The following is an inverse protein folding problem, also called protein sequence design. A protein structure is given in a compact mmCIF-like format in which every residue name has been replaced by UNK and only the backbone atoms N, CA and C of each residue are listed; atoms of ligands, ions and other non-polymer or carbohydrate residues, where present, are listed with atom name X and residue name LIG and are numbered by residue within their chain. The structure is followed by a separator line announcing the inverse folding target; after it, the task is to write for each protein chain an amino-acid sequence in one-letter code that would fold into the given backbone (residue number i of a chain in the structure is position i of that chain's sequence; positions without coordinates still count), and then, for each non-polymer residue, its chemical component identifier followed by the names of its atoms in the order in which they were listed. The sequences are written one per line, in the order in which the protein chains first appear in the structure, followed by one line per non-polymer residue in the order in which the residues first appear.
data_IF_179695883529
#
_entry.id   IF_179695883529
#
_cell.length_a   1.000
_cell.length_b   1.000
_cell.length_c   1.000
_cell.angle_alpha   90.00
_cell.angle_beta   90.00
_cell.angle_gamma   90.00
#
_symmetry.space_group_name_H-M   'P 1'
#
loop_
_entity.id
_entity.type
_entity.pdbx_description
1 polymer ?
#
# COMPACT_ATOMS: atom_id res chain seq x y z
N UNK A 1 -1.01 11.81 5.84
CA UNK A 1 -2.12 11.77 4.88
C UNK A 1 -3.03 12.74 4.83
N UNK A 2 -3.29 13.14 3.70
CA UNK A 2 -4.88 14.13 3.52
C UNK A 2 -5.93 13.15 4.14
N UNK A 3 -6.87 13.74 4.14
CA UNK A 3 -8.11 13.19 4.29
C UNK A 3 -8.77 12.59 2.74
N UNK A 4 -9.11 13.33 1.55
CA UNK A 4 -8.79 13.40 0.52
C UNK A 4 -8.40 11.62 0.11
N UNK A 5 -6.99 11.57 0.13
CA UNK A 5 -6.09 10.24 -0.17
C UNK A 5 -6.65 8.92 1.03
N UNK A 6 -6.69 9.17 1.93
CA UNK A 6 -7.57 8.18 2.90
C UNK A 6 -8.86 7.45 2.73
N UNK A 7 -9.55 8.43 2.21
CA UNK A 7 -11.03 8.28 1.51
C UNK A 7 -10.79 7.55 0.00
N UNK A 8 -9.86 8.09 -0.81
CA UNK A 8 -9.49 6.74 -2.04
C UNK A 8 -9.48 5.89 -1.86
N UNK A 9 -8.28 5.45 -1.14
CA UNK A 9 -7.77 4.38 -0.60
C UNK A 9 -8.62 3.54 0.16
N UNK A 10 -9.34 4.03 1.07
CA UNK A 10 -10.98 3.19 1.27
C UNK A 10 -11.88 2.50 0.30
N UNK A 11 -11.99 3.66 -0.63
CA UNK A 11 -12.80 3.28 -1.33
C UNK A 11 -12.59 2.47 -2.79
N UNK A 12 -11.50 2.80 -3.17
CA UNK A 12 -10.54 1.84 -3.83
C UNK A 12 -10.33 0.14 -3.15
N UNK A 13 -10.94 0.13 -2.12
CA UNK A 13 -10.24 -1.18 -0.99
C UNK A 13 -8.58 -1.17 -1.02
N UNK A 14 -8.08 -0.37 -0.86
CA UNK A 14 -6.23 -0.45 -1.22
C UNK A 14 -6.12 -0.37 0.68
N UNK A 15 -6.56 -1.53 1.21
CA UNK A 15 -6.44 -0.97 2.77
C UNK A 15 -4.97 -1.76 3.60
N UNK A 16 -3.82 -2.52 2.01
CA UNK A 16 -3.10 -2.45 3.04
C UNK A 16 -2.20 -1.55 2.76
N UNK A 17 -2.23 -0.71 1.40
CA UNK A 17 -1.69 0.70 1.36
C UNK A 17 -2.11 2.00 2.38
N UNK A 18 -3.06 1.68 3.00
CA UNK A 18 -3.77 2.25 3.83
C UNK A 18 -3.23 2.10 4.92
N UNK A 19 -2.37 0.76 5.77
CA UNK A 19 -2.29 0.43 6.60
C UNK A 19 -0.58 1.14 6.63
N UNK A 20 0.29 0.63 5.87
CA UNK A 20 1.39 0.16 5.08
C UNK A 20 2.28 2.05 5.07
N UNK A 21 1.56 3.21 4.47
CA UNK A 21 1.28 4.42 3.55
C UNK A 21 2.47 4.98 4.43
N UNK A 22 2.15 5.44 5.96
CA UNK A 22 2.96 6.41 6.31
C UNK A 22 4.47 5.88 7.09
N UNK A 23 4.40 4.11 7.09
CA UNK A 23 5.64 3.38 7.05
C UNK A 23 6.69 3.68 5.89
N UNK A 24 5.88 3.22 4.57
CA UNK A 24 7.12 3.40 3.27
C UNK A 24 6.74 4.59 3.36
N UNK A 25 6.92 5.74 3.45
CA UNK A 25 6.89 7.09 3.37
C UNK A 25 7.67 7.51 3.79
N UNK A 26 7.98 7.56 5.11
CA UNK A 26 9.07 7.57 6.24
C UNK A 26 10.45 6.65 5.71
N UNK A 27 10.19 5.67 5.38
CA UNK A 27 11.01 4.67 4.63
C UNK A 27 11.69 4.99 3.17
N UNK A 28 11.18 5.57 2.06
CA UNK A 28 11.40 6.13 1.28
C UNK A 28 12.09 7.53 1.23
N UNK A 29 11.61 8.31 2.03
CA UNK A 29 11.79 9.42 2.75
C UNK A 29 13.75 9.48 3.42
N UNK A 30 13.92 8.30 3.80
CA UNK A 30 15.18 7.98 4.13
C UNK A 30 16.05 7.39 3.34
N UNK A 31 15.62 6.64 2.48
CA UNK A 31 16.50 5.51 1.19
C UNK A 31 16.78 6.73 0.46
N UNK A 32 15.86 8.09 0.33
CA UNK A 32 15.88 8.64 -0.92
C UNK A 32 15.47 8.58 -2.65
N UNK A 33 14.03 7.03 -2.16
CA UNK A 33 13.56 6.78 -2.57
C UNK A 33 12.92 7.41 -4.27
N UNK A 34 13.45 7.10 -5.53
CA UNK A 34 12.92 7.49 -6.13
C UNK A 34 11.29 7.23 -6.29
N UNK A 35 10.16 8.34 -7.04
CA UNK A 35 8.67 8.40 -6.37
C UNK A 35 8.24 6.44 -7.22
N UNK A 36 8.79 6.07 -8.57
CA UNK A 36 8.36 5.10 -9.15
C UNK A 36 8.50 4.21 -7.69
N UNK A 37 9.64 3.72 -6.97
CA UNK A 37 10.06 2.96 -5.92
C UNK A 37 9.04 2.75 -5.13
N UNK A 38 8.45 4.34 -4.67
CA UNK A 38 7.64 4.12 -3.27
C UNK A 38 6.34 3.76 -4.10
N UNK A 39 6.12 3.99 -5.30
CA UNK A 39 4.30 3.62 -5.58
C UNK A 39 4.35 2.22 -5.99
N UNK A 40 5.59 1.54 -6.42
CA UNK A 40 5.98 0.24 -6.27
C UNK A 40 5.63 -0.38 -5.73
N UNK A 41 6.31 -0.27 -3.99
CA UNK A 41 6.14 -0.71 -3.08
C UNK A 41 5.06 -0.75 -2.38
N UNK A 42 4.37 0.44 -2.97
CA UNK A 42 2.83 0.19 -2.08
C UNK A 42 2.08 -0.95 -3.19
N UNK A 43 2.10 -0.91 -4.30
CA UNK A 43 1.21 -1.38 -4.87
C UNK A 43 1.30 -2.57 -4.65
N UNK A 44 2.90 -3.13 -4.46
CA UNK A 44 3.15 -4.63 -4.73
C UNK A 44 2.54 -5.25 -3.17
N UNK A 45 2.82 -4.55 -2.18
CA UNK A 45 2.27 -5.10 -1.01
C UNK A 45 0.69 -5.04 -0.99
N UNK A 46 -0.09 -4.24 -1.78
CA UNK A 46 -1.47 -4.61 -1.71
C UNK A 46 -1.77 -5.60 -2.88
N UNK A 47 -0.44 -5.93 -3.68
CA UNK A 47 -1.21 -6.83 -4.54
C UNK A 47 -0.92 -8.63 -4.01
N UNK A 48 0.28 -8.18 -2.83
CA UNK A 48 0.15 -9.48 -2.12
C UNK A 48 -0.75 -9.46 -1.02
N UNK A 49 -0.69 -8.73 -0.83
CA UNK A 49 -2.48 -9.05 0.48
C UNK A 49 -3.52 -9.56 -0.26
N UNK A 50 -3.68 -8.84 -1.58
CA UNK A 50 -4.54 -9.39 -2.35
C UNK A 50 -4.85 -11.29 -2.60
N UNK A 51 -3.49 -11.12 -3.04
CA UNK A 51 -3.24 -13.18 -3.17
C UNK A 51 -3.36 -13.74 -2.39
N UNK A 52 -2.76 -13.34 -0.82
CA UNK A 52 -3.05 -14.46 0.59
C UNK A 52 -4.32 -14.00 0.74
N UNK A 53 -5.30 -13.21 0.45
CA UNK A 53 -6.78 -13.23 0.97
C UNK A 53 -7.45 -14.48 -0.35
N UNK A 54 -6.88 -14.13 -1.37
CA UNK A 54 -7.53 -15.55 -2.29
C UNK A 54 -7.14 -16.83 -2.19
N UNK A 55 -5.91 -17.23 -1.40
CA UNK A 55 -5.78 -18.52 -1.02
C UNK A 55 -6.16 -19.03 0.57
N UNK A 56 -6.37 -17.86 1.26
CA UNK A 56 -7.25 -18.28 2.35
C UNK A 56 -8.39 -18.92 2.21
N UNK A 57 -9.27 -18.81 1.07
CA UNK A 57 -10.61 -19.36 0.63
C UNK A 57 -10.49 -21.10 -0.03
N UNK A 58 -9.55 -21.30 0.17
CA UNK A 58 -8.95 -22.44 -0.94
C UNK A 58 -8.66 -23.63 0.32
N UNK A 59 -9.10 -23.54 1.42
CA UNK A 59 -8.75 -24.79 2.47
C UNK A 59 -10.24 -25.28 2.94
#
# INVERSE_FOLDING_TARGET
MTEELEQLLKNLKLRRILEIYGEQLRAAEKEDATYSEFVTRLVRAQWHARQEGALEWRI
#
